data_IF_750759687913
#
_entry.id   IF_750759687913
#
_cell.length_a   1.000
_cell.length_b   1.000
_cell.length_c   1.000
_cell.angle_alpha   90.00
_cell.angle_beta   90.00
_cell.angle_gamma   90.00
#
_symmetry.space_group_name_H-M   'P 1'
#
loop_
_entity.id
_entity.type
_entity.pdbx_description
1 polymer ?
#
# COMPACT_ATOMS: atom_id res chain seq x y z
N UNK A 1 -10.08 -12.07 12.42
CA UNK A 1 -11.48 -12.52 12.66
C UNK A 1 -11.28 -13.96 12.65
N UNK A 2 -11.83 -14.93 13.49
CA UNK A 2 -12.08 -16.01 13.99
C UNK A 2 -12.81 -16.60 12.79
N UNK A 3 -12.44 -18.16 12.98
CA UNK A 3 -12.95 -18.91 11.61
C UNK A 3 -14.72 -18.72 11.88
N UNK A 4 -14.97 -19.00 13.35
CA UNK A 4 -16.07 -19.29 13.79
C UNK A 4 -17.36 -17.76 13.42
N UNK A 5 -16.18 -16.98 13.49
CA UNK A 5 -17.35 -15.71 13.82
C UNK A 5 -17.28 -15.44 11.78
N UNK A 6 -16.62 -15.74 10.52
CA UNK A 6 -16.64 -15.47 9.56
C UNK A 6 -17.92 -16.75 9.50
N UNK A 7 -18.15 -17.97 9.39
CA UNK A 7 -19.26 -18.36 9.15
C UNK A 7 -20.28 -18.36 9.79
N UNK A 8 -20.32 -17.21 10.55
CA UNK A 8 -21.65 -16.48 11.66
C UNK A 8 -21.93 -15.34 10.78
N UNK A 9 -21.07 -14.75 10.52
CA UNK A 9 -21.28 -13.21 9.43
C UNK A 9 -21.57 -13.54 7.55
N UNK A 10 -21.27 -14.73 7.18
CA UNK A 10 -20.99 -15.09 5.74
C UNK A 10 -21.62 -16.02 5.41
N UNK A 11 -21.87 -16.72 6.12
CA UNK A 11 -22.57 -18.41 5.69
C UNK A 11 -21.67 -18.96 5.56
N UNK A 12 -20.69 -18.88 5.07
CA UNK A 12 -19.65 -19.57 4.74
C UNK A 12 -18.24 -19.59 5.16
N UNK A 13 -17.42 -20.68 4.68
CA UNK A 13 -16.29 -21.03 5.54
C UNK A 13 -15.09 -19.87 5.43
N UNK A 14 -14.18 -19.27 5.86
CA UNK A 14 -12.99 -18.08 5.72
C UNK A 14 -12.36 -18.73 4.20
N UNK A 15 -12.22 -20.12 4.29
CA UNK A 15 -11.06 -20.26 3.38
C UNK A 15 -11.66 -20.19 2.01
N UNK A 16 -13.41 -20.73 1.94
CA UNK A 16 -14.21 -19.97 0.75
C UNK A 16 -14.07 -19.15 0.51
N UNK A 17 -14.15 -17.96 0.91
CA UNK A 17 -14.68 -16.63 1.06
C UNK A 17 -13.22 -16.15 0.59
N UNK A 18 -11.91 -15.99 1.20
CA UNK A 18 -10.59 -15.66 0.90
C UNK A 18 -10.24 -15.85 -0.21
N UNK A 19 -10.61 -17.46 -1.01
CA UNK A 19 -10.63 -18.25 -2.11
C UNK A 19 -11.30 -17.26 -3.02
N UNK A 20 -12.57 -17.30 -2.84
CA UNK A 20 -13.25 -16.24 -3.93
C UNK A 20 -13.50 -15.12 -4.07
N UNK A 21 -12.86 -14.21 -2.87
CA UNK A 21 -12.41 -13.00 -3.18
C UNK A 21 -10.90 -12.72 -3.76
N UNK A 22 -10.09 -13.71 -3.73
CA UNK A 22 -9.02 -13.46 -4.43
C UNK A 22 -8.98 -13.55 -5.71
N UNK A 23 -9.99 -14.48 -6.10
CA UNK A 23 -10.17 -14.80 -7.64
C UNK A 23 -10.93 -13.36 -8.33
N UNK A 24 -11.88 -13.19 -7.31
CA UNK A 24 -12.25 -11.74 -8.08
C UNK A 24 -11.75 -10.88 -8.34
N UNK A 25 -10.64 -10.55 -7.40
CA UNK A 25 -9.56 -9.25 -7.28
C UNK A 25 -8.94 -9.98 -8.57
N UNK A 26 -7.73 -10.92 -8.73
CA UNK A 26 -7.31 -11.12 -9.85
C UNK A 26 -8.09 -10.94 -10.88
N UNK A 27 -9.55 -11.11 -11.41
CA UNK A 27 -10.31 -10.96 -12.80
C UNK A 27 -10.09 -9.36 -12.93
N UNK A 28 -10.68 -8.92 -11.73
CA UNK A 28 -11.01 -7.47 -11.74
C UNK A 28 -9.48 -6.80 -12.04
N UNK A 29 -8.17 -7.19 -11.73
CA UNK A 29 -6.92 -6.63 -12.14
C UNK A 29 -6.60 -6.79 -13.09
N UNK A 30 -6.99 -7.92 -13.81
CA UNK A 30 -6.57 -8.67 -14.98
C UNK A 30 -7.43 -7.89 -15.82
N UNK A 31 -8.39 -6.92 -15.73
CA UNK A 31 -9.57 -6.46 -17.25
C UNK A 31 -9.29 -5.04 -16.36
N UNK A 32 -8.66 -4.52 -15.45
CA UNK A 32 -8.30 -3.64 -15.30
C UNK A 32 -6.41 -3.41 -15.79
N UNK A 33 -6.41 -3.98 -16.98
CA UNK A 33 -4.68 -4.24 -17.23
C UNK A 33 -4.43 -3.70 -16.32
N UNK A 34 -3.83 -3.89 -14.85
CA UNK A 34 -3.11 -3.42 -14.13
C UNK A 34 -1.48 -3.32 -14.32
N UNK A 35 -0.93 -3.95 -15.36
CA UNK A 35 0.41 -4.10 -15.61
C UNK A 35 0.80 -3.09 -16.52
N UNK A 36 -0.14 -2.35 -17.35
CA UNK A 36 0.05 -1.17 -18.09
C UNK A 36 -0.83 -0.03 -17.60
N UNK A 37 -1.59 0.05 -16.90
CA UNK A 37 -2.41 0.96 -16.23
C UNK A 37 -1.50 2.02 -15.28
N UNK A 38 -1.90 3.75 -15.31
CA UNK A 38 -1.83 4.44 -15.02
C UNK A 38 -2.15 4.84 -13.72
N UNK A 39 -3.81 3.82 -13.26
CA UNK A 39 -4.85 4.58 -12.46
C UNK A 39 -3.90 4.04 -10.91
N UNK A 40 -3.91 5.54 -10.21
CA UNK A 40 -3.32 5.29 -8.78
C UNK A 40 -4.91 4.06 -8.12
N UNK A 41 -6.01 4.34 -8.57
CA UNK A 41 -6.79 3.28 -7.94
C UNK A 41 -6.90 1.75 -8.01
N UNK A 42 -6.10 1.70 -9.17
CA UNK A 42 -5.10 0.04 -9.73
C UNK A 42 -4.33 -0.27 -8.41
N UNK A 43 -3.44 0.58 -8.75
CA UNK A 43 -2.15 -0.02 -7.80
C UNK A 43 -2.27 0.53 -6.22
N UNK A 44 -3.12 1.35 -5.82
CA UNK A 44 -4.07 0.73 -4.32
C UNK A 44 -4.82 -0.37 -4.54
N UNK A 45 -5.19 -0.94 -5.38
CA UNK A 45 -5.62 -2.36 -4.96
C UNK A 45 -5.07 -2.97 -4.82
N UNK A 46 -3.92 -3.05 -6.06
CA UNK A 46 -2.46 -4.15 -6.43
C UNK A 46 -1.94 -4.42 -4.55
N UNK A 47 -1.33 -3.15 -4.54
CA UNK A 47 -1.18 -3.13 -2.89
C UNK A 47 -2.08 -3.53 -1.82
N UNK A 48 -3.44 -3.65 -1.81
CA UNK A 48 -4.10 -4.44 -0.86
C UNK A 48 -4.14 -5.66 -0.97
N UNK A 49 -4.28 -6.21 -2.26
CA UNK A 49 -3.65 -7.79 -2.89
C UNK A 49 -2.64 -8.08 -2.37
N UNK A 50 -1.66 -7.55 -2.64
CA UNK A 50 -0.26 -7.79 -1.81
C UNK A 50 0.06 -8.49 -0.45
N UNK A 51 -0.88 -7.48 0.50
CA UNK A 51 -1.14 -7.30 1.89
C UNK A 51 -1.86 -8.14 2.00
N UNK A 52 -2.99 -8.87 1.55
CA UNK A 52 -4.01 -10.35 1.37
C UNK A 52 -2.90 -11.48 1.06
N UNK A 53 -1.91 -11.36 -0.08
CA UNK A 53 -1.23 -12.54 -0.14
C UNK A 53 -0.24 -12.80 0.67
N UNK A 54 0.60 -11.90 1.88
CA UNK A 54 1.37 -11.72 2.73
C UNK A 54 0.37 -12.51 4.09
N UNK A 55 -0.62 -12.15 4.04
CA UNK A 55 -1.44 -12.60 4.89
C UNK A 55 -1.68 -14.23 5.40
N UNK A 56 -1.83 -14.48 3.81
CA UNK A 56 -2.35 -15.76 3.07
C UNK A 56 -1.41 -16.72 2.60
N UNK A 57 0.21 -16.26 3.22
CA UNK A 57 1.62 -16.79 3.34
C UNK A 57 1.93 -17.29 1.93
N UNK A 58 1.56 -16.37 0.96
CA UNK A 58 1.51 -16.97 0.09
C UNK A 58 3.29 -16.15 -1.03
N UNK A 59 4.09 -16.79 0.10
CA UNK A 59 5.45 -15.85 -0.18
C UNK A 59 6.10 -15.66 -1.56
N UNK A 60 6.47 -16.86 -2.39
CA UNK A 60 6.75 -16.73 -3.58
C UNK A 60 6.09 -15.82 -4.51
N UNK A 61 4.17 -15.68 -4.53
CA UNK A 61 3.73 -14.57 -5.48
C UNK A 61 4.06 -13.49 -5.03
N UNK A 62 3.82 -13.76 -3.78
CA UNK A 62 3.75 -11.86 -2.61
C UNK A 62 5.12 -11.33 -3.42
N UNK A 63 6.86 -11.91 -3.60
CA UNK A 63 7.63 -11.37 -3.62
C UNK A 63 7.76 -10.58 -5.19
N UNK A 64 7.49 -11.76 -6.01
CA UNK A 64 7.24 -11.58 -7.84
C UNK A 64 6.62 -10.32 -7.66
N UNK A 65 5.25 -10.06 -7.16
CA UNK A 65 4.12 -8.94 -7.47
C UNK A 65 5.14 -7.84 -6.85
N UNK A 66 5.72 -7.91 -5.44
CA UNK A 66 6.05 -6.97 -4.97
C UNK A 66 7.40 -6.32 -5.74
N UNK A 67 8.09 -6.46 -6.34
CA UNK A 67 9.04 -6.46 -7.29
C UNK A 67 7.98 -5.79 -9.08
N UNK A 68 7.35 -6.49 -9.13
CA UNK A 68 6.13 -5.68 -10.12
C UNK A 68 5.53 -4.32 -10.07
N UNK A 69 5.06 -4.46 -8.42
CA UNK A 69 4.57 -3.42 -8.20
C UNK A 69 5.09 -2.25 -7.94
N UNK A 70 6.45 -2.06 -7.71
CA UNK A 70 7.69 -1.47 -7.54
C UNK A 70 8.03 -1.01 -9.02
N UNK A 71 8.29 -1.64 -9.57
CA UNK A 71 8.11 -1.10 -11.69
C UNK A 71 7.38 -0.32 -11.65
N UNK A 72 5.96 -0.91 -11.21
CA UNK A 72 5.09 0.02 -12.00
C UNK A 72 4.83 1.16 -11.50
N UNK A 73 5.15 1.55 -9.96
CA UNK A 73 5.12 2.23 -8.83
C UNK A 73 5.88 3.65 -9.52
N UNK A 74 7.19 3.39 -9.42
CA UNK A 74 8.10 3.91 -10.41
C UNK A 74 7.97 4.74 -11.78
N UNK A 75 7.54 3.96 -12.40
CA UNK A 75 7.12 4.26 -14.11
C UNK A 75 5.44 5.41 -13.78
N UNK A 76 5.22 5.50 -12.64
CA UNK A 76 4.40 6.30 -12.29
C UNK A 76 4.67 7.40 -11.63
N UNK A 77 5.77 7.49 -11.53
CA UNK A 77 6.52 8.21 -10.69
C UNK A 77 5.98 8.82 -9.00
N UNK A 78 5.79 7.48 -8.73
CA UNK A 78 5.54 7.74 -6.75
C UNK A 78 6.52 7.78 -6.05
N UNK A 79 7.65 7.23 -6.02
CA UNK A 79 9.16 7.78 -5.78
C UNK A 79 9.71 9.23 -6.19
N UNK A 80 8.96 10.31 -6.23
CA UNK A 80 9.16 11.35 -6.32
C UNK A 80 8.06 12.06 -5.49
N UNK A 81 8.55 13.02 -4.75
CA UNK A 81 7.47 14.04 -3.98
C UNK A 81 6.34 14.91 -4.51
N UNK A 82 5.32 14.59 -4.61
CA UNK A 82 3.80 14.60 -4.56
C UNK A 82 3.91 16.53 -5.02
N UNK A 83 4.42 16.92 -3.66
CA UNK A 83 4.66 18.67 -4.13
C UNK A 83 5.12 19.28 -5.06
N UNK A 84 5.80 18.29 -5.70
CA UNK A 84 6.22 19.27 -7.22
C UNK A 84 5.62 19.41 -8.23
N UNK A 85 4.01 18.52 -7.86
CA UNK A 85 3.17 18.61 -9.21
C UNK A 85 2.04 19.93 -8.62
N UNK A 86 2.32 20.70 -7.73
CA UNK A 86 1.34 21.87 -7.34
C UNK A 86 0.08 21.66 -7.10
N UNK A 87 -0.38 20.05 -6.78
CA UNK A 87 -1.47 19.54 -6.15
C UNK A 87 -2.46 19.79 -4.78
N UNK A 88 -3.70 19.78 -4.99
CA UNK A 88 -4.11 19.82 -3.86
C UNK A 88 -3.56 18.90 -2.53
N UNK A 89 -3.07 19.45 -1.24
CA UNK A 89 -2.48 18.47 0.09
C UNK A 89 -2.66 17.58 0.11
N UNK A 90 -4.34 16.99 -0.24
CA UNK A 90 -4.50 14.93 -0.54
C UNK A 90 -4.00 14.83 -1.16
N UNK A 91 -3.88 15.17 -2.34
CA UNK A 91 -3.14 13.98 -3.79
C UNK A 91 -1.40 13.88 -3.55
N UNK A 92 -1.13 14.72 -3.16
CA UNK A 92 1.07 14.95 -2.82
C UNK A 92 0.78 13.67 -1.62
N UNK A 93 0.10 13.37 -0.44
CA UNK A 93 -0.44 12.86 0.99
C UNK A 93 -0.51 11.36 0.19
N UNK A 94 -1.80 11.54 -0.54
CA UNK A 94 -2.02 10.32 -0.87
C UNK A 94 -0.97 9.33 -2.01
N UNK A 95 0.08 10.14 -2.05
CA UNK A 95 0.54 9.53 -3.35
C UNK A 95 2.28 8.74 -2.11
N UNK A 96 2.34 9.77 -1.20
CA UNK A 96 3.37 9.40 -0.22
C UNK A 96 3.13 8.28 0.44
N UNK A 97 2.05 8.11 1.28
CA UNK A 97 1.62 7.01 1.58
C UNK A 97 1.39 5.47 0.74
N UNK A 98 1.22 6.09 -0.33
CA UNK A 98 0.89 5.10 -1.66
C UNK A 98 2.46 4.20 -1.23
N UNK A 99 2.94 5.26 -1.49
CA UNK A 99 4.72 5.00 -2.14
C UNK A 99 5.24 4.14 -0.47
N UNK A 100 5.26 4.55 0.69
CA UNK A 100 5.66 4.52 1.78
C UNK A 100 5.15 3.02 1.78
N UNK A 101 3.78 2.38 1.63
CA UNK A 101 3.28 1.41 1.76
C UNK A 101 4.02 0.33 1.08
N UNK A 102 4.50 0.73 -0.47
CA UNK A 102 5.59 -0.03 -1.18
C UNK A 102 6.91 -0.41 -0.83
N UNK A 103 7.38 0.66 -0.03
CA UNK A 103 8.63 0.26 0.50
C UNK A 103 8.41 -0.73 1.75
N UNK A 104 7.47 -0.77 2.52
CA UNK A 104 7.14 -1.75 3.35
C UNK A 104 6.70 -3.09 3.31
N UNK A 105 6.23 -3.29 1.68
CA UNK A 105 5.95 -4.56 0.98
C UNK A 105 7.41 -4.52 0.52
N UNK A 106 8.16 -3.88 0.28
CA UNK A 106 9.55 -4.54 -0.43
C UNK A 106 10.42 -4.88 0.98
N UNK A 107 10.92 -4.47 1.54
CA UNK A 107 11.40 -4.84 3.21
C UNK A 107 10.44 -6.48 3.65
N UNK A 108 8.80 -6.65 3.53
CA UNK A 108 8.55 -7.71 4.61
C UNK A 108 8.53 -8.81 3.03
N UNK A 109 9.22 -8.10 1.57
CA UNK A 109 9.34 -9.64 0.68
C UNK A 109 10.48 -10.29 0.84
N UNK A 110 11.43 -9.69 1.95
CA UNK A 110 12.78 -9.75 1.78
C UNK A 110 13.28 -10.75 3.03
N UNK A 111 12.48 -10.39 4.09
CA UNK A 111 12.58 -11.13 5.65
C UNK A 111 12.31 -12.90 5.20
N UNK A 112 11.37 -13.14 4.52
CA UNK A 112 11.60 -14.69 4.50
C UNK A 112 12.15 -15.26 3.18
N UNK A 113 13.37 -14.23 2.35
CA UNK A 113 14.51 -15.01 1.63
C UNK A 113 16.17 -14.65 1.73
N UNK A 114 16.48 -14.21 2.79
CA UNK A 114 17.06 -13.65 3.27
C UNK A 114 18.25 -12.66 2.30
N UNK A 115 17.26 -11.80 1.87
CA UNK A 115 17.44 -10.77 0.51
C UNK A 115 17.24 -9.53 0.76
N UNK A 116 18.51 -8.40 0.14
CA UNK A 116 18.22 -7.37 0.43
C UNK A 116 16.99 -6.63 -0.23
N UNK A 117 16.12 -5.39 0.72
CA UNK A 117 14.96 -4.64 -0.27
C UNK A 117 15.83 -4.13 -1.75
N UNK A 118 14.94 -3.85 -2.69
CA UNK A 118 15.23 -3.28 -4.00
C UNK A 118 15.43 -1.66 -3.66
N UNK A 119 14.36 -1.34 -3.01
CA UNK A 119 14.43 0.20 -2.71
C UNK A 119 15.52 0.45 -1.40
N UNK A 120 16.45 1.18 -1.88
CA UNK A 120 17.31 2.15 -1.05
C UNK A 120 16.97 3.91 -1.07
N UNK A 121 17.56 4.10 -0.10
CA UNK A 121 17.16 5.73 0.29
C UNK A 121 17.56 6.53 -0.82
N UNK A 122 18.23 6.58 -1.75
CA UNK A 122 18.54 7.42 -2.67
C UNK A 122 17.84 6.99 -4.06
N UNK A 123 16.71 6.00 -3.78
CA UNK A 123 16.04 5.81 -5.31
C UNK A 123 14.92 6.82 -5.20
N UNK A 124 14.70 7.44 -4.02
CA UNK A 124 13.21 8.51 -3.93
C UNK A 124 13.65 9.46 -3.07
N UNK A 125 12.77 10.57 -3.35
CA UNK A 125 13.13 12.13 -2.56
C UNK A 125 11.42 12.37 -1.88
N UNK A 126 10.70 11.78 -1.73
CA UNK A 126 9.20 10.90 -0.71
C UNK A 126 9.46 11.40 0.34
N UNK A 127 9.50 12.45 1.12
CA UNK A 127 8.82 13.02 2.32
C UNK A 127 8.27 11.83 3.27
N UNK A 128 8.17 11.75 4.51
CA UNK A 128 7.51 10.40 5.57
C UNK A 128 6.00 11.13 5.25
N UNK A 129 5.41 10.60 5.41
CA UNK A 129 3.45 10.76 5.35
C UNK A 129 3.50 11.53 6.42
N UNK A 130 2.24 12.30 6.66
CA UNK A 130 1.99 12.93 8.03
C UNK A 130 1.25 12.10 9.05
N UNK A 131 1.27 12.59 10.78
CA UNK A 131 1.08 11.77 11.08
C UNK A 131 -0.78 12.35 11.90
N UNK A 132 -1.18 12.11 10.71
CA UNK A 132 -2.73 12.21 10.79
C UNK A 132 -4.03 11.43 10.83
N UNK A 133 -4.94 11.38 11.33
CA UNK A 133 -6.01 10.19 10.88
C UNK A 133 -6.35 10.32 9.96
N UNK A 134 -6.96 8.99 9.29
CA UNK A 134 -7.56 9.02 7.93
C UNK A 134 -8.79 9.58 7.63
N UNK A 135 -9.39 9.90 8.63
CA UNK A 135 -10.72 10.44 9.19
C UNK A 135 -10.64 11.72 8.66
N UNK A 136 -9.56 12.46 9.50
CA UNK A 136 -9.51 13.94 8.67
C UNK A 136 -8.32 14.05 7.69
N UNK A 137 -8.46 13.15 6.80
CA UNK A 137 -8.20 13.36 4.73
C UNK A 137 -9.43 13.36 4.26
N UNK A 138 -9.35 14.31 3.41
CA UNK A 138 -10.54 14.65 2.17
C UNK A 138 -10.17 15.19 1.43
N UNK A 139 -10.71 14.95 -0.11
CA UNK A 139 -9.90 15.23 -1.15
C UNK A 139 -10.23 16.82 -1.31
N UNK A 140 -11.28 17.90 -0.64
CA UNK A 140 -11.30 19.18 0.33
C UNK A 140 -10.64 19.95 0.45
N UNK A 141 -9.55 19.63 1.12
CA UNK A 141 -8.62 20.00 2.08
C UNK A 141 -7.98 21.63 1.50
N UNK A 142 -8.06 22.37 1.78
CA UNK A 142 -6.40 23.49 1.20
C UNK A 142 -5.48 23.82 2.20
N UNK A 143 -5.39 23.52 3.32
CA UNK A 143 -3.67 23.64 3.96
C UNK A 143 -3.41 21.69 4.26
N UNK A 144 -2.33 22.00 4.44
CA UNK A 144 -1.57 20.97 5.36
C UNK A 144 -2.36 20.76 6.56
N UNK A 145 -2.19 19.61 7.15
CA UNK A 145 -3.38 19.63 8.57
C UNK A 145 -2.11 19.07 9.62
N UNK A 146 -2.00 19.89 11.14
CA UNK A 146 -1.21 19.94 12.01
C UNK A 146 -0.94 18.28 12.20
N UNK A 147 0.12 17.86 12.42
CA UNK A 147 1.12 16.22 12.56
C UNK A 147 0.08 16.70 14.33
N UNK A 148 -0.23 15.30 14.48
CA UNK A 148 -0.50 14.78 15.80
C UNK A 148 0.56 14.52 16.80
N UNK A 149 0.47 14.19 18.12
CA UNK A 149 1.42 14.04 18.98
C UNK A 149 1.43 13.34 19.34
N UNK A 150 0.30 12.29 18.90
CA UNK A 150 0.00 10.78 19.77
C UNK A 150 0.38 9.67 18.51
N UNK A 151 -0.63 8.44 18.69
CA UNK A 151 -0.44 7.48 17.64
C UNK A 151 -1.65 7.86 16.88
N UNK A 152 -1.63 7.45 14.79
CA UNK A 152 -2.18 7.49 14.02
C UNK A 152 -2.47 6.04 13.45
N UNK A 153 -2.86 5.97 12.13
CA UNK A 153 -2.55 4.83 11.35
C UNK A 153 -1.67 5.37 10.55
N UNK A 154 -0.80 6.09 10.75
CA UNK A 154 0.55 6.50 10.23
C UNK A 154 1.91 6.39 11.11
N UNK A 155 1.59 5.39 12.38
CA UNK A 155 2.52 5.28 13.69
C UNK A 155 3.65 4.75 13.24
N UNK A 156 3.74 3.85 12.05
CA UNK A 156 4.58 2.75 11.86
C UNK A 156 5.91 3.81 11.00
N UNK A 157 5.24 5.01 10.55
CA UNK A 157 6.00 6.11 9.43
C UNK A 157 6.98 6.91 10.52
N UNK A 158 5.81 7.05 11.54
CA UNK A 158 6.60 8.48 12.48
C UNK A 158 7.75 8.14 13.34
N UNK A 159 7.42 7.02 13.65
CA UNK A 159 8.41 6.11 14.90
C UNK A 159 10.16 6.17 13.95
N UNK A 160 10.06 6.14 12.44
CA UNK A 160 11.28 6.34 11.89
C UNK A 160 11.84 7.44 11.65
N UNK A 161 10.90 8.84 12.70
CA UNK A 161 11.58 10.06 12.77
C UNK A 161 12.98 10.04 13.79
N UNK A 162 12.65 9.66 14.38
CA UNK A 162 13.15 9.73 15.80
C UNK A 162 14.80 8.85 16.07
N UNK A 163 14.87 8.41 14.79
CA UNK A 163 16.00 7.66 15.21
C UNK A 163 17.52 8.87 13.45
#
# INVERSE_FOLDING_TARGET
MSPAKCGMVLKESRDNVVRYLKNEVKQALSDARFLTTTSPTCMKALVLFLIGLYAENEQHLFWSMTALVLRRAKGMNLHRDGAHFGLTPFRPEMRQRLWWMICLLDVYSCEDHAREPIINEEMYDVRLPLNVNDEDLFPGIQALLPERTGGTEMTLFTTLRDD
#
